data_IF_717673953277
#
_entry.id   IF_717673953277
#
_cell.length_a   1.000
_cell.length_b   1.000
_cell.length_c   1.000
_cell.angle_alpha   90.00
_cell.angle_beta   90.00
_cell.angle_gamma   90.00
#
_symmetry.space_group_name_H-M   'P 1'
#
loop_
_entity.id
_entity.type
_entity.pdbx_description
1 polymer ?
#
# COMPACT_ATOMS: atom_id res chain seq x y z
N UNK A 1 -26.84 -16.91 -17.63
CA UNK A 1 -25.46 -16.23 -17.50
C UNK A 1 -25.40 -15.06 -18.43
N UNK A 2 -24.85 -13.87 -17.76
CA UNK A 2 -24.48 -12.95 -18.92
C UNK A 2 -22.94 -12.95 -18.93
N UNK A 3 -22.85 -12.48 -20.45
CA UNK A 3 -21.46 -12.27 -20.65
C UNK A 3 -21.23 -11.12 -21.04
N UNK A 4 -19.83 -10.57 -20.86
CA UNK A 4 -19.15 -9.64 -20.76
C UNK A 4 -17.57 -9.57 -21.54
N UNK A 5 -17.53 -8.52 -22.46
CA UNK A 5 -16.21 -8.02 -22.96
C UNK A 5 -14.89 -8.71 -21.96
N UNK A 6 -15.37 -7.86 -20.54
CA UNK A 6 -14.05 -7.39 -20.14
C UNK A 6 -14.82 -7.53 -17.99
N UNK A 7 -14.36 -8.32 -17.12
CA UNK A 7 -14.65 -8.32 -15.98
C UNK A 7 -13.54 -7.97 -15.25
N UNK A 8 -13.79 -7.20 -14.44
CA UNK A 8 -12.79 -6.61 -13.31
C UNK A 8 -13.15 -7.34 -12.00
N UNK A 9 -12.47 -7.98 -11.02
CA UNK A 9 -12.42 -8.16 -9.85
C UNK A 9 -12.07 -7.23 -8.68
N UNK A 10 -12.81 -6.25 -7.85
CA UNK A 10 -12.09 -5.60 -7.08
C UNK A 10 -12.38 -4.27 -7.80
N UNK A 11 -13.42 -3.32 -6.86
CA UNK A 11 -13.22 -1.54 -7.18
C UNK A 11 -12.11 -1.13 -6.44
N UNK A 12 -11.61 -1.47 -6.48
CA UNK A 12 -9.96 -0.67 -6.00
C UNK A 12 -9.26 0.23 -6.70
N UNK A 13 -8.63 1.20 -6.69
CA UNK A 13 -7.73 2.33 -7.31
C UNK A 13 -7.59 1.49 -8.37
N UNK A 14 -6.81 0.78 -8.63
CA UNK A 14 -6.66 -0.43 -10.08
C UNK A 14 -8.31 -0.66 -10.94
N UNK A 15 -8.89 -1.50 -10.22
CA UNK A 15 -10.22 -1.35 -10.92
C UNK A 15 -11.05 -0.30 -11.55
N UNK A 16 -10.69 0.78 -10.64
CA UNK A 16 -11.57 1.85 -11.36
C UNK A 16 -11.24 2.88 -12.35
N UNK A 17 -9.56 2.80 -12.04
CA UNK A 17 -9.34 3.03 -13.35
C UNK A 17 -9.09 2.81 -14.99
N UNK A 18 -8.93 1.45 -14.61
CA UNK A 18 -9.43 0.60 -15.58
C UNK A 18 -10.75 0.61 -16.04
N UNK A 19 -11.55 0.52 -15.37
CA UNK A 19 -13.04 0.82 -15.83
C UNK A 19 -13.06 2.05 -16.44
N UNK A 20 -12.37 3.39 -16.01
CA UNK A 20 -12.64 4.28 -16.34
C UNK A 20 -12.00 4.36 -17.88
N UNK A 21 -10.77 3.98 -17.94
CA UNK A 21 -9.91 4.09 -19.23
C UNK A 21 -10.82 3.07 -20.25
N UNK A 22 -11.14 2.17 -19.98
CA UNK A 22 -11.78 0.69 -20.97
C UNK A 22 -13.29 1.93 -21.60
N UNK A 23 -13.86 2.83 -20.55
CA UNK A 23 -15.03 3.02 -21.33
C UNK A 23 -14.45 4.41 -22.07
N UNK A 24 -13.21 4.88 -21.51
CA UNK A 24 -13.11 6.11 -22.13
C UNK A 24 -12.85 5.95 -23.85
N UNK A 25 -11.39 4.64 -24.23
CA UNK A 25 -11.33 4.25 -25.17
C UNK A 25 -12.07 3.48 -26.00
N UNK A 26 -12.93 2.86 -25.54
CA UNK A 26 -13.76 2.06 -26.34
C UNK A 26 -15.69 1.88 -25.21
N UNK A 27 -16.12 3.17 -25.46
CA UNK A 27 -17.71 2.94 -25.01
C UNK A 27 -18.55 1.51 -25.48
N UNK A 28 -18.42 0.56 -26.25
CA UNK A 28 -18.94 -0.19 -26.96
C UNK A 28 -18.95 -1.43 -26.34
N UNK A 29 -17.25 -1.46 -25.39
CA UNK A 29 -17.29 -2.66 -24.31
C UNK A 29 -18.48 -2.79 -23.46
N UNK A 30 -18.54 -4.19 -23.07
CA UNK A 30 -19.74 -4.59 -22.15
C UNK A 30 -18.59 -5.07 -21.06
N UNK A 31 -18.47 -3.95 -19.38
CA UNK A 31 -17.84 -3.83 -18.22
C UNK A 31 -18.23 -4.34 -17.44
N UNK A 32 -18.26 -5.46 -16.50
CA UNK A 32 -18.92 -5.71 -15.09
C UNK A 32 -17.50 -5.58 -13.94
N UNK A 33 -17.96 -4.91 -13.04
CA UNK A 33 -17.34 -4.59 -11.72
C UNK A 33 -18.00 -5.54 -10.88
N UNK A 34 -17.02 -6.44 -10.64
CA UNK A 34 -17.65 -7.18 -8.99
C UNK A 34 -16.26 -7.28 -7.88
N UNK A 35 -17.31 -6.25 -6.76
CA UNK A 35 -16.85 -6.06 -5.44
C UNK A 35 -17.14 -6.87 -4.44
N UNK A 36 -16.23 -7.03 -3.47
CA UNK A 36 -16.47 -7.77 -2.17
C UNK A 36 -17.37 -7.26 -1.29
N UNK A 37 -16.97 -6.06 -0.95
CA UNK A 37 -17.64 -4.82 0.06
C UNK A 37 -18.55 -3.69 -0.79
N UNK A 38 -18.77 -2.97 0.16
CA UNK A 38 -19.91 -2.15 0.01
C UNK A 38 -19.69 -0.67 -1.47
N UNK A 39 -20.88 -0.37 -1.93
CA UNK A 39 -20.98 0.62 -2.68
C UNK A 39 -20.69 2.01 -1.83
N UNK A 40 -19.76 3.11 -2.46
CA UNK A 40 -18.99 3.82 -1.36
C UNK A 40 -19.83 4.47 -0.61
N UNK A 41 -21.33 4.87 -0.87
CA UNK A 41 -22.30 5.83 0.32
C UNK A 41 -22.39 4.63 1.42
N UNK A 42 -22.69 3.28 1.33
CA UNK A 42 -22.49 2.33 2.27
C UNK A 42 -21.49 1.94 2.78
N UNK A 43 -20.10 2.39 2.76
CA UNK A 43 -19.35 2.32 3.81
C UNK A 43 -18.90 3.13 4.92
N UNK A 44 -19.95 1.92 6.07
CA UNK A 44 -19.50 2.96 7.33
C UNK A 44 -18.84 2.13 8.44
N UNK A 45 -18.14 2.69 8.83
CA UNK A 45 -17.17 2.00 9.90
C UNK A 45 -17.88 2.04 11.14
N UNK A 46 -18.49 0.71 12.27
CA UNK A 46 -19.34 0.90 12.85
C UNK A 46 -18.65 1.82 14.53
N UNK A 47 -17.42 1.68 14.62
CA UNK A 47 -16.43 2.33 15.50
C UNK A 47 -17.35 3.50 15.49
N UNK A 48 -18.06 3.70 16.91
CA UNK A 48 -18.46 5.49 17.08
C UNK A 48 -17.40 6.10 18.50
N UNK A 49 -16.62 5.32 18.91
CA UNK A 49 -15.72 5.81 19.77
C UNK A 49 -16.67 5.73 21.68
N UNK A 50 -17.93 5.65 21.22
CA UNK A 50 -18.90 5.68 22.07
C UNK A 50 -19.31 4.02 22.81
N UNK A 51 -20.11 3.67 21.75
CA UNK A 51 -20.87 2.30 21.83
C UNK A 51 -19.69 0.61 21.85
N UNK A 52 -19.36 1.31 20.67
CA UNK A 52 -18.22 0.46 19.70
C UNK A 52 -16.99 1.00 19.85
N UNK A 53 -15.88 0.84 20.62
CA UNK A 53 -14.54 1.96 21.04
C UNK A 53 -13.60 0.93 19.88
N UNK A 54 -13.76 -0.04 19.24
CA UNK A 54 -12.72 -1.27 19.38
C UNK A 54 -13.00 -1.80 18.03
N UNK A 55 -12.44 -2.15 17.29
CA UNK A 55 -12.84 -3.38 15.86
C UNK A 55 -13.58 -4.37 16.44
N UNK A 56 -14.69 -4.40 15.88
CA UNK A 56 -15.22 -6.08 15.74
C UNK A 56 -14.99 -7.00 15.08
N UNK A 57 -14.33 -6.81 13.70
CA UNK A 57 -13.77 -7.74 13.04
C UNK A 57 -15.10 -7.78 11.84
N UNK A 58 -15.68 -7.22 11.56
CA UNK A 58 -16.35 -7.52 10.45
C UNK A 58 -16.16 -8.03 9.43
N UNK A 59 -17.24 -9.08 8.82
CA UNK A 59 -17.17 -10.01 7.95
C UNK A 59 -16.57 -9.45 6.56
N UNK A 60 -17.32 -8.59 6.25
CA UNK A 60 -16.41 -7.38 5.09
C UNK A 60 -15.96 -5.70 5.69
N UNK A 61 -15.06 -5.90 5.88
CA UNK A 61 -14.82 -4.77 6.63
C UNK A 61 -14.78 -3.32 5.57
N UNK A 62 -15.53 -2.39 5.92
CA UNK A 62 -16.16 -1.13 5.61
C UNK A 62 -14.81 -0.28 5.34
N UNK A 63 -13.83 0.17 5.85
CA UNK A 63 -12.95 0.81 5.63
C UNK A 63 -11.53 0.16 4.67
N UNK A 64 -11.70 -1.23 4.48
CA UNK A 64 -10.43 -1.99 3.60
C UNK A 64 -11.09 -2.84 2.63
N UNK A 65 -12.41 -2.50 2.52
CA UNK A 65 -13.52 -3.58 1.29
C UNK A 65 -14.18 -2.59 0.61
N UNK A 66 -14.83 -2.44 -0.85
CA UNK A 66 -15.84 -1.84 -1.29
C UNK A 66 -15.32 -0.38 -2.20
N UNK A 67 -16.08 -0.18 -2.90
CA UNK A 67 -15.66 0.81 -3.96
C UNK A 67 -15.01 1.91 -3.33
N UNK A 68 -13.29 1.91 -4.21
CA UNK A 68 -12.72 2.60 -3.80
C UNK A 68 -11.17 2.02 -2.96
N UNK A 69 -11.56 0.66 -2.65
CA UNK A 69 -10.68 -0.44 -2.29
C UNK A 69 -10.37 0.46 -0.21
N UNK A 70 -8.95 0.11 -0.21
CA UNK A 70 -8.45 0.91 1.39
C UNK A 70 -8.17 2.35 1.11
N UNK A 71 -7.82 2.71 -0.03
CA UNK A 71 -7.64 3.91 -0.50
C UNK A 71 -8.92 5.12 -0.32
N UNK A 72 -10.52 4.73 -0.63
CA UNK A 72 -11.15 5.55 0.09
C UNK A 72 -11.36 5.99 1.34
N UNK A 73 -10.58 5.73 2.57
CA UNK A 73 -10.70 6.67 3.98
C UNK A 73 -8.94 6.60 3.65
N UNK A 74 -8.38 6.48 3.03
CA UNK A 74 -6.58 7.06 2.92
C UNK A 74 -6.88 8.45 3.29
N UNK A 75 -5.72 8.74 3.56
CA UNK A 75 -5.15 10.35 3.42
C UNK A 75 -4.80 10.92 1.80
N UNK A 76 -5.22 10.31 0.88
CA UNK A 76 -5.17 10.19 -0.66
C UNK A 76 -4.06 11.09 -1.01
N UNK A 77 -2.89 10.20 -0.15
CA UNK A 77 -1.59 10.80 -1.35
C UNK A 77 -1.33 10.13 -2.29
N UNK A 78 -1.15 10.46 -3.52
CA UNK A 78 -0.96 9.49 -5.10
C UNK A 78 0.53 10.47 -5.22
N UNK A 79 1.37 9.55 -4.99
CA UNK A 79 3.18 9.70 -4.86
C UNK A 79 3.30 9.23 -6.79
N UNK A 80 3.75 10.39 -7.33
CA UNK A 80 4.10 10.29 -8.64
C UNK A 80 5.54 10.11 -8.90
N UNK A 81 6.36 8.79 -9.09
CA UNK A 81 7.78 8.47 -8.74
C UNK A 81 8.04 6.89 -9.20
N UNK A 82 8.97 6.61 -9.43
CA UNK A 82 9.07 5.06 -9.43
C UNK A 82 10.43 4.77 -8.62
N UNK A 83 10.98 5.77 -7.77
CA UNK A 83 11.51 5.24 -6.26
C UNK A 83 11.31 4.56 -5.61
N UNK A 84 9.34 4.76 -5.11
CA UNK A 84 8.93 3.30 -4.04
C UNK A 84 7.41 3.87 -4.89
N UNK A 85 6.90 2.69 -4.10
CA UNK A 85 5.02 2.70 -4.10
C UNK A 85 5.18 1.52 -5.39
N UNK A 86 5.79 1.11 -6.08
CA UNK A 86 5.58 -0.29 -6.63
C UNK A 86 7.07 -0.61 -7.64
N UNK A 87 7.24 -1.44 -8.33
CA UNK A 87 8.08 -1.85 -9.29
C UNK A 87 7.20 -1.96 -10.74
N UNK A 88 6.11 -0.98 -10.78
CA UNK A 88 5.65 -1.47 -12.25
C UNK A 88 6.62 -1.04 -13.60
N UNK A 89 7.40 0.52 -13.12
CA UNK A 89 8.08 0.66 -14.15
C UNK A 89 8.90 -0.34 -15.00
N UNK A 90 9.15 -1.29 -14.32
CA UNK A 90 10.36 -3.26 -14.48
C UNK A 90 9.34 -3.90 -15.47
N UNK A 91 8.25 -3.84 -15.72
CA UNK A 91 7.14 -4.45 -16.20
C UNK A 91 7.36 -2.94 -17.85
N UNK A 92 7.06 -2.14 -17.77
CA UNK A 92 6.20 -1.37 -18.48
C UNK A 92 7.27 -0.24 -18.60
N UNK A 93 8.29 0.14 -18.60
CA UNK A 93 9.40 1.11 -18.65
C UNK A 93 9.19 2.41 -17.64
N UNK A 94 10.41 2.93 -17.59
CA UNK A 94 10.61 4.05 -16.26
C UNK A 94 9.44 4.87 -17.11
N UNK A 95 9.30 5.75 -18.28
CA UNK A 95 9.13 6.61 -18.83
C UNK A 95 7.53 6.80 -18.33
N UNK A 96 7.07 5.41 -18.99
CA UNK A 96 5.57 4.84 -19.22
C UNK A 96 4.58 5.37 -18.12
N UNK A 97 5.78 4.55 -17.09
CA UNK A 97 5.68 4.49 -15.75
C UNK A 97 4.65 5.79 -15.34
N UNK A 98 6.01 6.90 -15.26
CA UNK A 98 5.94 8.13 -14.83
C UNK A 98 4.07 8.89 -15.57
N UNK A 99 4.34 9.03 -16.83
CA UNK A 99 3.21 9.49 -17.90
C UNK A 99 1.86 8.70 -17.27
N UNK A 100 1.91 7.67 -17.06
CA UNK A 100 0.67 6.76 -16.31
C UNK A 100 0.02 7.59 -14.80
N UNK A 101 1.27 7.73 -14.42
CA UNK A 101 0.92 7.82 -12.76
C UNK A 101 0.68 9.78 -12.83
N UNK A 102 0.86 10.77 -14.05
CA UNK A 102 0.54 11.70 -14.44
C UNK A 102 -0.46 12.18 -14.90
N UNK A 103 -0.89 11.36 -15.59
CA UNK A 103 -2.70 10.91 -15.94
C UNK A 103 -3.20 10.50 -14.86
N UNK A 104 -3.00 9.89 -14.18
CA UNK A 104 -3.60 9.29 -13.26
C UNK A 104 -4.20 10.86 -11.96
N UNK A 105 -3.14 11.74 -11.98
CA UNK A 105 -3.30 13.12 -11.06
C UNK A 105 -4.22 13.89 -11.88
N UNK A 106 -3.94 13.58 -13.21
CA UNK A 106 -5.00 14.99 -14.10
C UNK A 106 -6.36 14.55 -14.09
N UNK A 107 -6.97 13.30 -13.82
CA UNK A 107 -7.65 12.53 -13.89
C UNK A 107 -8.34 13.09 -12.43
N UNK A 108 -7.49 12.60 -11.35
CA UNK A 108 -7.67 13.48 -10.45
C UNK A 108 -8.39 14.77 -9.97
N UNK A 109 -7.88 15.86 -10.83
CA UNK A 109 -8.02 16.83 -10.80
C UNK A 109 -8.91 16.86 -11.42
N UNK A 110 -9.70 16.61 -12.51
CA UNK A 110 -10.79 17.43 -13.02
C UNK A 110 -11.88 16.54 -12.46
N UNK A 111 -11.54 15.53 -11.75
CA UNK A 111 -12.62 15.08 -10.86
C UNK A 111 -13.40 15.76 -9.27
N UNK A 112 -12.29 16.82 -8.97
CA UNK A 112 -12.56 17.76 -7.86
C UNK A 112 -11.12 17.84 -6.89
N UNK A 113 -10.37 17.42 -7.46
CA UNK A 113 -8.95 17.56 -6.55
C UNK A 113 -8.09 19.30 -7.00
N UNK A 114 -9.40 19.75 -8.29
CA UNK A 114 -8.21 20.85 -8.25
C UNK A 114 -7.99 21.72 -7.06
N UNK A 115 -6.91 22.67 -7.23
CA UNK A 115 -6.65 23.64 -6.12
C UNK A 115 -5.78 23.34 -4.90
N UNK A 116 -5.42 21.54 -4.68
CA UNK A 116 -4.77 21.03 -3.99
C UNK A 116 -2.72 21.01 -4.36
N UNK A 117 -2.45 21.20 -3.53
CA UNK A 117 -0.80 21.13 -3.58
C UNK A 117 -0.46 19.95 -3.78
N UNK A 118 0.29 20.30 -4.79
CA UNK A 118 1.71 19.23 -5.72
C UNK A 118 3.07 19.65 -4.88
N UNK A 119 3.47 18.52 -3.85
CA UNK A 119 4.83 18.64 -3.21
C UNK A 119 5.72 18.24 -4.19
N UNK A 120 6.80 18.71 -4.06
CA UNK A 120 8.09 17.83 -4.94
C UNK A 120 9.70 18.00 -4.28
N UNK A 121 10.22 16.71 -4.40
CA UNK A 121 11.49 17.12 -4.10
C UNK A 121 12.16 17.24 -5.34
N UNK A 122 11.67 17.99 -6.45
CA UNK A 122 12.57 18.74 -7.60
C UNK A 122 13.43 19.96 -6.99
N UNK A 123 14.22 20.62 -7.44
CA UNK A 123 15.13 21.50 -6.66
C UNK A 123 15.14 21.55 -5.27
N UNK A 124 15.09 21.04 -4.66
CA UNK A 124 15.27 20.77 -3.02
C UNK A 124 16.26 21.11 -2.54
N UNK A 125 17.15 22.18 -1.20
CA UNK A 125 18.46 21.69 -1.40
C UNK A 125 18.45 20.65 -0.14
N UNK A 126 17.50 19.95 0.38
CA UNK A 126 17.27 19.07 0.91
C UNK A 126 18.31 18.03 0.67
N UNK A 127 18.02 17.42 -1.08
CA UNK A 127 18.38 16.45 -1.40
C UNK A 127 20.29 16.57 -1.54
N UNK A 128 21.31 17.71 -1.64
CA UNK A 128 22.43 18.21 -1.40
C UNK A 128 22.76 17.99 0.53
N UNK A 129 21.94 17.98 0.92
CA UNK A 129 21.84 18.31 2.97
C UNK A 129 21.94 16.45 3.04
N UNK A 130 20.79 15.56 2.52
CA UNK A 130 21.07 14.55 2.70
C UNK A 130 22.27 13.99 2.43
N UNK A 131 22.37 13.88 0.51
CA UNK A 131 24.08 13.48 0.03
C UNK A 131 25.21 13.63 1.11
N UNK A 132 25.27 14.56 1.49
CA UNK A 132 26.86 15.26 2.08
C UNK A 132 26.72 14.44 3.87
N UNK A 133 25.53 13.88 4.02
CA UNK A 133 25.19 13.07 5.40
C UNK A 133 25.06 11.72 5.00
N UNK A 134 25.34 11.07 3.84
CA UNK A 134 25.32 9.59 3.13
C UNK A 134 23.77 8.98 3.49
N UNK A 135 22.56 10.18 3.37
CA UNK A 135 21.37 9.64 3.30
C UNK A 135 21.11 10.09 1.58
N UNK A 136 20.16 9.61 1.12
CA UNK A 136 19.24 9.69 -0.10
C UNK A 136 17.99 9.96 0.18
N UNK A 137 17.87 11.15 -0.14
CA UNK A 137 16.17 11.61 -0.29
C UNK A 137 15.79 10.94 -2.13
N UNK A 138 14.88 10.46 -1.76
CA UNK A 138 14.17 9.41 -2.87
C UNK A 138 13.23 10.80 -3.88
N UNK A 139 13.25 10.65 -4.89
CA UNK A 139 12.40 11.65 -5.94
C UNK A 139 11.40 11.59 -6.58
N UNK A 140 10.56 12.66 -5.81
CA UNK A 140 9.05 11.92 -5.93
C UNK A 140 8.04 13.75 -5.96
N UNK A 141 7.05 13.46 -6.60
CA UNK A 141 5.97 14.75 -6.39
C UNK A 141 5.16 13.82 -6.32
N UNK A 142 3.50 14.35 -5.24
CA UNK A 142 3.07 13.85 -4.17
C UNK A 142 1.87 14.89 -3.86
N UNK A 143 0.88 14.18 -4.83
CA UNK A 143 -0.89 15.12 -4.51
C UNK A 143 -1.03 14.40 -2.75
N UNK A 144 -1.13 15.30 -2.37
CA UNK A 144 -1.95 14.85 -1.32
C UNK A 144 -3.35 15.63 -1.31
N UNK A 145 -4.42 14.72 -1.54
CA UNK A 145 -5.91 15.16 -1.47
C UNK A 145 -6.72 15.12 0.21
N UNK A 146 -5.98 14.12 0.90
CA UNK A 146 -6.72 14.45 2.29
C UNK A 146 -7.77 13.60 1.94
N UNK A 147 -8.05 12.91 3.15
CA UNK A 147 -9.56 11.81 2.94
C UNK A 147 -10.95 12.64 2.40
N UNK A 148 -11.18 13.51 2.70
CA UNK A 148 -12.18 15.02 1.82
C UNK A 148 -12.36 14.65 0.43
N UNK A 149 -11.30 14.90 -0.13
CA UNK A 149 -11.55 15.52 -1.51
C UNK A 149 -11.16 14.16 -1.96
N UNK A 150 -10.26 13.40 -1.58
CA UNK A 150 -10.14 11.66 -1.98
C UNK A 150 -11.60 11.11 -2.27
N UNK A 151 -12.45 11.25 -1.24
CA UNK A 151 -13.95 10.76 -0.96
C UNK A 151 -14.52 11.36 -2.57
N UNK A 152 -14.52 12.70 -2.66
CA UNK A 152 -15.00 13.38 -3.82
C UNK A 152 -14.95 13.06 -5.33
N UNK A 153 -13.37 13.08 -4.98
CA UNK A 153 -12.64 12.02 -6.62
C UNK A 153 -13.75 10.84 -6.62
N UNK A 154 -13.78 10.05 -5.32
CA UNK A 154 -14.50 8.65 -5.78
C UNK A 154 -15.30 8.87 -5.90
N UNK A 155 -16.79 9.73 -5.39
CA UNK A 155 -17.90 9.83 -5.91
C UNK A 155 -18.05 10.38 -7.31
N UNK A 156 -17.64 11.52 -8.37
CA UNK A 156 -17.38 11.68 -9.42
C UNK A 156 -17.54 10.63 -10.23
N UNK A 157 -16.37 10.04 -9.88
CA UNK A 157 -15.41 9.17 -10.59
C UNK A 157 -16.40 7.94 -10.81
N UNK A 158 -17.18 7.40 -10.00
CA UNK A 158 -18.69 6.74 -9.50
C UNK A 158 -19.72 7.04 -10.35
N UNK A 159 -20.20 8.46 -10.28
CA UNK A 159 -20.97 8.76 -10.84
C UNK A 159 -20.76 8.98 -12.55
N UNK A 160 -19.71 9.20 -12.80
CA UNK A 160 -19.27 8.99 -14.16
C UNK A 160 -19.38 7.21 -15.00
N UNK A 161 -19.00 6.57 -14.42
CA UNK A 161 -19.27 5.06 -14.47
C UNK A 161 -20.14 4.28 -14.45
N UNK A 162 -21.28 4.53 -13.14
CA UNK A 162 -22.05 4.16 -13.11
C UNK A 162 -23.42 3.42 -13.66
N UNK A 163 -23.79 4.23 -15.16
CA UNK A 163 -23.94 4.54 -15.97
C UNK A 163 -23.75 3.27 -17.31
N UNK A 164 -22.45 3.11 -17.28
CA UNK A 164 -21.79 2.75 -18.35
C UNK A 164 -21.33 1.13 -18.21
N UNK A 165 -20.89 0.94 -16.46
CA UNK A 165 -20.45 -0.25 -16.39
C UNK A 165 -21.47 -0.62 -15.22
N UNK A 166 -21.26 -2.04 -15.20
CA UNK A 166 -21.91 -2.88 -14.36
C UNK A 166 -21.78 -3.31 -13.23
N UNK A 167 -21.84 -2.41 -11.71
CA UNK A 167 -21.24 -2.91 -10.16
C UNK A 167 -21.74 -3.71 -10.08
N UNK A 168 -21.32 -4.67 -9.22
CA UNK A 168 -22.06 -5.89 -8.40
C UNK A 168 -21.38 -5.44 -7.03
N UNK A 169 -21.72 -5.10 -6.18
CA UNK A 169 -21.43 -4.97 -4.61
C UNK A 169 -21.70 -5.35 -3.58
N UNK A 170 -20.78 -6.31 -2.54
CA UNK A 170 -21.49 -7.24 -1.72
C UNK A 170 -21.36 -8.67 -2.67
N UNK A 171 -20.31 -9.14 -3.45
CA UNK A 171 -20.38 -9.61 -4.59
C UNK A 171 -18.73 -10.17 -4.52
N UNK A 172 -18.33 -11.11 -3.43
CA UNK A 172 -16.96 -11.67 -3.56
C UNK A 172 -16.82 -12.21 -4.82
N UNK A 173 -16.05 -12.79 -5.41
CA UNK A 173 -16.14 -13.88 -6.52
C UNK A 173 -15.19 -15.36 -5.63
N UNK A 174 -15.87 -16.41 -5.55
CA UNK A 174 -14.91 -17.34 -4.71
C UNK A 174 -14.12 -18.07 -5.38
N UNK A 175 -14.62 -18.34 -7.03
CA UNK A 175 -13.30 -18.77 -7.69
C UNK A 175 -13.79 -18.65 -8.95
N UNK A 176 -12.29 -18.67 -9.43
CA UNK A 176 -12.46 -18.11 -11.40
C UNK A 176 -11.91 -19.79 -12.38
N UNK A 177 -12.61 -20.13 -13.16
CA UNK A 177 -12.65 -20.81 -14.01
C UNK A 177 -12.28 -20.35 -15.41
N UNK A 178 -11.25 -20.95 -16.15
CA UNK A 178 -10.95 -20.91 -17.61
C UNK A 178 -11.64 -21.91 -18.52
N UNK A 179 -12.55 -21.49 -19.57
CA UNK A 179 -13.27 -22.16 -20.42
C UNK A 179 -12.56 -21.93 -21.83
N UNK A 180 -12.55 -23.24 -22.44
CA UNK A 180 -12.22 -23.35 -23.47
C UNK A 180 -10.74 -23.42 -23.46
N UNK A 181 -10.52 -23.69 -22.93
CA UNK A 181 -8.81 -23.51 -22.98
C UNK A 181 -8.25 -25.01 -24.37
N UNK A 182 -7.45 -23.94 -24.71
CA UNK A 182 -7.04 -24.70 -25.83
C UNK A 182 -5.72 -25.39 -25.89
N UNK A 183 -5.07 -26.22 -25.85
CA UNK A 183 -3.57 -26.55 -25.60
C UNK A 183 -3.02 -26.55 -27.14
N UNK A 184 -2.08 -25.85 -27.48
CA UNK A 184 -1.36 -26.24 -28.65
C UNK A 184 -0.28 -26.90 -28.21
N UNK A 185 -0.77 -27.70 -29.20
CA UNK A 185 0.24 -29.29 -29.13
C UNK A 185 2.01 -28.28 -30.17
N UNK A 186 2.12 -27.37 -29.39
CA UNK A 186 3.79 -27.39 -29.42
C UNK A 186 4.69 -28.43 -29.17
N UNK A 187 5.74 -28.26 -30.08
CA UNK A 187 7.08 -28.98 -30.27
C UNK A 187 7.67 -28.38 -29.20
N UNK A 188 8.72 -29.19 -28.09
CA UNK A 188 9.41 -28.95 -26.78
C UNK A 188 10.49 -28.03 -27.69
N UNK A 189 10.09 -26.55 -26.57
CA UNK A 189 11.38 -25.56 -26.94
C UNK A 189 10.38 -24.18 -26.39
N UNK A 190 10.27 -23.90 -25.87
CA UNK A 190 9.99 -22.40 -25.29
C UNK A 190 9.07 -21.93 -24.44
N UNK A 191 9.84 -21.43 -22.71
CA UNK A 191 9.23 -21.19 -21.34
C UNK A 191 8.27 -20.22 -21.47
N UNK A 192 7.89 -19.69 -23.17
CA UNK A 192 7.13 -18.37 -22.65
C UNK A 192 5.48 -18.55 -24.02
N UNK A 193 5.09 -19.98 -23.42
CA UNK A 193 3.91 -19.93 -24.08
C UNK A 193 2.81 -19.67 -23.70
N UNK A 194 2.15 -18.54 -24.40
CA UNK A 194 0.73 -17.94 -23.77
C UNK A 194 -0.49 -19.16 -24.01
N UNK A 195 -1.27 -19.28 -23.00
CA UNK A 195 -2.13 -20.89 -23.12
C UNK A 195 -3.40 -19.85 -23.37
N UNK A 196 -4.51 -19.92 -24.89
CA UNK A 196 -5.47 -19.26 -25.39
C UNK A 196 -6.55 -19.80 -24.77
N UNK A 197 -7.75 -19.21 -24.55
CA UNK A 197 -9.04 -19.36 -23.69
C UNK A 197 -9.87 -18.99 -24.32
N UNK A 198 -11.62 -19.21 -24.37
CA UNK A 198 -12.66 -18.36 -24.79
C UNK A 198 -13.33 -17.12 -23.57
N UNK A 199 -12.88 -17.96 -22.30
CA UNK A 199 -13.90 -17.12 -21.83
C UNK A 199 -13.30 -17.21 -20.09
N UNK A 200 -13.50 -16.61 -19.17
CA UNK A 200 -13.11 -16.72 -17.69
C UNK A 200 -14.03 -16.89 -17.11
N UNK A 201 -14.78 -17.88 -16.27
CA UNK A 201 -16.28 -17.78 -15.65
C UNK A 201 -15.75 -17.31 -13.90
N UNK A 202 -16.37 -16.67 -13.35
CA UNK A 202 -16.34 -15.98 -12.52
C UNK A 202 -17.79 -16.70 -11.38
N UNK A 203 -17.07 -17.25 -10.45
CA UNK A 203 -18.09 -17.72 -9.70
C UNK A 203 -18.92 -17.21 -7.85
N UNK A 204 -20.07 -16.81 -7.88
CA UNK A 204 -19.90 -15.61 -6.80
C UNK A 204 -21.14 -16.50 -5.77
N UNK A 205 -21.66 -16.52 -4.73
CA UNK A 205 -22.83 -17.00 -4.26
C UNK A 205 -23.66 -16.51 -4.72
N UNK A 206 -24.32 -15.57 -5.64
CA UNK A 206 -25.20 -14.91 -5.98
C UNK A 206 -25.93 -15.81 -7.29
N UNK A 207 -24.73 -15.17 -8.49
CA UNK A 207 -25.21 -15.93 -9.50
C UNK A 207 -23.27 -15.93 -10.30
N UNK A 208 -23.30 -16.70 -11.92
CA UNK A 208 -22.02 -16.64 -12.40
C UNK A 208 -21.87 -15.82 -13.57
N UNK A 209 -20.55 -14.88 -13.52
CA UNK A 209 -20.34 -13.89 -14.87
C UNK A 209 -19.61 -14.76 -15.52
N UNK A 210 -19.60 -14.83 -16.99
CA UNK A 210 -18.63 -14.93 -18.05
C UNK A 210 -18.09 -13.69 -18.59
N UNK A 211 -16.38 -14.02 -18.93
CA UNK A 211 -15.86 -12.79 -19.68
C UNK A 211 -14.64 -12.99 -20.60
N UNK A 212 -14.82 -12.37 -21.61
CA UNK A 212 -14.00 -12.91 -22.48
C UNK A 212 -12.28 -12.56 -21.88
N UNK A 213 -12.58 -11.77 -20.73
CA UNK A 213 -10.77 -11.26 -20.29
C UNK A 213 -11.63 -10.49 -19.35
N UNK A 214 -10.17 -10.83 -18.22
CA UNK A 214 -10.38 -10.68 -16.62
C UNK A 214 -9.54 -9.94 -15.98
N UNK A 215 -9.34 -8.98 -15.64
CA UNK A 215 -8.97 -7.88 -14.57
C UNK A 215 -9.32 -8.71 -13.34
N UNK A 216 -8.02 -8.84 -12.58
CA UNK A 216 -8.04 -8.96 -11.21
C UNK A 216 -7.09 -7.91 -10.38
N UNK A 217 -7.70 -7.22 -9.66
CA UNK A 217 -7.75 -5.92 -9.47
C UNK A 217 -8.08 -5.66 -7.58
N UNK A 218 -7.43 -7.43 -6.89
CA UNK A 218 -7.73 -7.08 -5.32
C UNK A 218 -6.57 -6.36 -4.74
N UNK A 219 -6.92 -5.74 -3.72
CA UNK A 219 -6.19 -5.37 -2.56
C UNK A 219 -5.65 -6.03 -1.69
N UNK A 220 -4.55 -5.54 -0.06
CA UNK A 220 -3.91 -6.54 0.72
C UNK A 220 -5.36 -7.70 1.37
N UNK A 221 -6.39 -7.38 1.38
CA UNK A 221 -7.14 -8.05 1.83
C UNK A 221 -7.99 -9.11 1.02
N UNK A 222 -7.34 -8.98 -0.01
CA UNK A 222 -7.92 -10.15 -0.79
C UNK A 222 -6.37 -11.18 -1.35
N UNK A 223 -5.44 -10.87 -0.69
CA UNK A 223 -3.87 -11.84 -0.94
C UNK A 223 -3.97 -13.02 -0.89
N UNK A 224 -4.94 -13.80 0.52
CA UNK A 224 -4.70 -14.96 0.27
C UNK A 224 -6.31 -15.75 -0.23
N UNK A 225 -6.70 -15.09 -0.85
CA UNK A 225 -7.72 -15.60 -2.27
C UNK A 225 -6.72 -15.72 -3.42
N UNK A 226 -6.33 -14.25 -3.57
CA UNK A 226 -5.31 -14.59 -4.87
C UNK A 226 -4.08 -14.89 -4.91
N UNK A 227 -3.92 -15.62 -3.41
CA UNK A 227 -2.37 -16.72 -3.58
C UNK A 227 -3.69 -18.12 -4.25
N UNK A 228 -4.48 -18.43 -3.55
CA UNK A 228 -5.88 -19.75 -3.93
C UNK A 228 -6.11 -19.81 -5.48
N UNK A 229 -6.17 -18.58 -5.98
CA UNK A 229 -6.67 -18.01 -8.08
C UNK A 229 -5.37 -18.85 -8.07
N UNK A 230 -4.12 -18.29 -7.74
CA UNK A 230 -3.10 -18.94 -9.03
C UNK A 230 -2.45 -20.40 -8.44
N UNK A 231 -2.59 -20.96 -7.45
CA UNK A 231 -2.17 -21.97 -7.22
C UNK A 231 -3.51 -23.12 -7.83
N UNK A 232 -4.74 -22.93 -7.80
CA UNK A 232 -5.76 -23.27 -8.73
C UNK A 232 -5.30 -23.20 -10.13
N UNK A 233 -5.12 -22.14 -10.80
CA UNK A 233 -4.78 -21.96 -12.30
C UNK A 233 -3.73 -22.19 -12.35
N UNK A 234 -2.42 -22.77 -11.38
CA UNK A 234 -0.96 -22.89 -11.81
C UNK A 234 -0.28 -21.74 -12.17
N UNK A 235 -0.46 -20.46 -11.64
CA UNK A 235 0.07 -19.58 -12.01
C UNK A 235 1.14 -19.08 -11.27
N UNK A 236 2.48 -19.28 -11.53
CA UNK A 236 3.69 -18.99 -11.01
C UNK A 236 3.63 -17.86 -9.97
N UNK A 237 4.10 -17.86 -8.51
CA UNK A 237 4.51 -16.74 -7.81
C UNK A 237 5.05 -16.57 -7.25
N UNK A 238 5.91 -15.37 -6.73
CA UNK A 238 6.84 -15.18 -5.88
C UNK A 238 7.19 -14.44 -4.49
N UNK A 239 7.68 -14.96 -3.76
CA UNK A 239 7.60 -14.48 -2.56
C UNK A 239 7.98 -12.77 -2.36
N UNK A 240 7.34 -12.00 -1.79
CA UNK A 240 7.70 -10.60 -1.99
C UNK A 240 8.64 -10.36 -0.32
N UNK A 241 9.05 -9.16 -0.37
CA UNK A 241 10.17 -8.44 1.26
C UNK A 241 8.80 -8.50 1.89
N UNK A 242 9.03 -8.61 3.32
CA UNK A 242 8.62 -7.84 4.25
C UNK A 242 9.43 -6.58 5.01
N UNK A 243 8.74 -5.50 5.11
CA UNK A 243 9.70 -4.24 5.41
C UNK A 243 9.37 -4.19 7.85
N UNK A 244 10.16 -4.53 8.04
CA UNK A 244 10.37 -4.29 9.33
C UNK A 244 10.74 -3.18 10.14
N UNK A 245 10.38 -2.62 11.25
CA UNK A 245 10.70 -1.73 12.18
C UNK A 245 9.98 -1.15 13.09
N UNK A 246 10.28 0.11 13.34
CA UNK A 246 9.46 1.35 14.59
C UNK A 246 9.04 2.32 13.68
N UNK A 247 8.05 2.56 14.64
CA UNK A 247 7.64 4.18 14.63
C UNK A 247 8.33 5.18 15.52
N UNK A 248 8.79 5.83 15.15
CA UNK A 248 9.64 6.79 15.56
C UNK A 248 8.84 8.02 16.05
N UNK A 249 8.03 8.92 17.13
CA UNK A 249 7.62 10.19 17.36
C UNK A 249 8.47 10.83 18.34
N UNK A 250 8.68 11.98 18.00
CA UNK A 250 9.54 13.26 18.43
C UNK A 250 8.55 14.71 18.11
N UNK A 251 9.08 15.53 18.86
CA UNK A 251 8.59 17.05 18.67
C UNK A 251 8.58 17.72 16.95
N UNK A 252 7.21 17.95 16.44
CA UNK A 252 7.34 18.88 14.89
C UNK A 252 8.38 19.28 14.86
N UNK A 253 9.12 20.43 15.60
CA UNK A 253 9.96 21.77 15.06
C UNK A 253 10.95 20.47 14.64
N UNK A 254 11.52 19.78 15.29
CA UNK A 254 12.19 19.11 14.80
C UNK A 254 12.61 18.75 13.26
N UNK A 255 11.57 18.49 12.75
CA UNK A 255 11.03 17.60 11.54
C UNK A 255 10.58 18.94 10.61
N UNK A 256 9.54 20.28 11.31
CA UNK A 256 9.22 21.37 10.54
C UNK A 256 9.67 21.84 9.11
N UNK A 257 11.02 22.10 9.29
CA UNK A 257 11.45 22.00 8.38
C UNK A 257 11.49 21.46 6.80
N UNK A 258 11.87 20.09 7.02
CA UNK A 258 11.44 19.07 5.38
C UNK A 258 10.30 19.27 5.79
N UNK A 259 9.21 19.32 6.52
CA UNK A 259 8.23 18.90 6.16
C UNK A 259 7.18 19.71 5.90
N UNK A 260 7.36 21.27 6.22
CA UNK A 260 6.82 22.65 5.40
C UNK A 260 7.10 22.28 4.06
N UNK A 261 8.43 22.42 3.38
CA UNK A 261 8.50 22.06 2.04
C UNK A 261 8.22 20.81 1.25
N UNK A 262 8.39 19.47 1.92
CA UNK A 262 8.41 18.24 1.00
C UNK A 262 6.99 17.73 1.48
N UNK A 263 6.23 18.22 2.58
CA UNK A 263 5.12 17.13 3.40
C UNK A 263 5.58 15.92 4.15
N UNK A 264 6.09 14.98 2.95
CA UNK A 264 6.73 13.48 3.37
C UNK A 264 7.65 13.38 2.51
N UNK A 265 8.71 12.97 3.64
CA UNK A 265 10.35 12.72 2.76
C UNK A 265 10.45 11.54 2.79
N UNK A 266 10.80 10.73 1.86
CA UNK A 266 11.46 9.27 1.71
C UNK A 266 13.37 9.02 1.48
N UNK A 267 13.83 9.06 2.88
CA UNK A 267 15.00 9.10 2.97
C UNK A 267 15.24 7.50 3.48
N UNK A 268 16.43 7.39 2.44
CA UNK A 268 17.00 6.25 2.78
C UNK A 268 18.50 6.21 3.01
N UNK A 269 19.41 5.27 4.34
CA UNK A 269 20.02 4.92 4.57
C UNK A 269 20.82 3.89 4.26
N UNK A 270 21.56 3.33 3.88
CA UNK A 270 22.44 2.25 3.30
C UNK A 270 23.25 2.10 5.06
N UNK A 271 23.10 1.14 5.81
CA UNK A 271 23.77 0.63 6.92
C UNK A 271 25.59 0.66 6.78
N UNK A 272 26.46 1.19 7.71
CA UNK A 272 27.46 0.51 7.71
C UNK A 272 27.76 -0.58 8.19
N UNK A 273 27.32 -0.92 9.04
CA UNK A 273 27.47 -2.61 9.76
C UNK A 273 26.83 -4.04 8.77
N UNK A 274 25.77 -3.27 8.16
CA UNK A 274 25.26 -4.51 7.49
C UNK A 274 24.61 -4.29 5.90
N UNK A 275 25.09 -3.40 5.57
CA UNK A 275 25.12 -2.31 4.34
C UNK A 275 23.38 -2.62 3.98
N UNK A 276 22.49 -2.82 5.09
CA UNK A 276 20.85 -2.67 4.62
C UNK A 276 20.73 -1.23 4.59
N UNK A 277 19.75 -1.40 3.77
CA UNK A 277 18.82 -0.10 3.59
C UNK A 277 17.53 0.12 4.69
N UNK A 278 17.80 1.06 5.31
CA UNK A 278 16.64 1.83 6.35
C UNK A 278 16.64 2.77 5.41
N UNK A 279 14.99 3.10 5.77
CA UNK A 279 13.95 4.21 4.80
C UNK A 279 13.20 4.68 5.89
N UNK A 280 12.55 5.81 6.13
CA UNK A 280 11.94 6.61 6.13
C UNK A 280 10.70 6.27 5.52
N UNK A 281 9.40 6.25 6.56
CA UNK A 281 8.19 5.77 5.51
C UNK A 281 6.93 6.25 6.30
N UNK A 282 5.78 6.68 5.60
CA UNK A 282 4.37 7.64 6.01
C UNK A 282 4.75 8.61 7.36
N UNK A 283 5.56 9.56 6.98
CA UNK A 283 5.96 10.71 7.83
C UNK A 283 4.28 11.34 7.86
N UNK A 284 4.42 11.69 9.29
CA UNK A 284 3.09 12.17 9.97
C UNK A 284 2.98 13.84 10.54
N UNK A 285 3.58 14.90 10.20
CA UNK A 285 3.38 16.30 10.44
C UNK A 285 2.56 16.43 11.71
N UNK A 286 2.42 16.63 12.55
CA UNK A 286 1.46 16.87 13.63
C UNK A 286 0.31 16.21 13.77
N UNK A 287 1.04 14.91 13.48
CA UNK A 287 0.31 13.74 13.73
C UNK A 287 0.11 12.78 15.04
N UNK A 288 -0.76 11.91 14.91
CA UNK A 288 -0.68 10.95 15.88
C UNK A 288 -0.17 9.53 15.81
N UNK A 289 0.52 8.73 16.79
CA UNK A 289 0.77 7.25 16.54
C UNK A 289 -0.83 6.56 17.27
N UNK A 290 -1.23 5.31 15.95
CA UNK A 290 -2.23 4.53 16.17
C UNK A 290 -1.79 3.16 16.21
N UNK A 291 -3.18 2.42 16.68
CA UNK A 291 -2.75 0.94 16.62
C UNK A 291 -3.40 0.75 15.55
N UNK A 292 -2.45 -0.30 14.50
CA UNK A 292 -3.60 -1.25 13.65
C UNK A 292 -3.57 -2.60 13.65
N UNK A 293 -5.10 -3.17 13.47
CA UNK A 293 -4.88 -4.53 14.27
C UNK A 293 -5.92 -5.28 12.69
N UNK A 294 -4.68 -6.37 12.24
CA UNK A 294 -5.11 -7.11 10.97
C UNK A 294 -5.18 -8.77 11.41
N UNK A 295 -6.25 -9.31 11.47
CA UNK A 295 -6.66 -10.51 11.99
C UNK A 295 -6.01 -10.98 13.25
N UNK A 296 -6.12 -9.96 14.23
CA UNK A 296 -5.62 -10.16 16.10
C UNK A 296 -3.87 -9.98 15.75
N UNK A 297 -3.42 -9.19 15.18
CA UNK A 297 -2.11 -8.83 15.34
C UNK A 297 -2.29 -7.46 15.54
N UNK A 298 -1.60 -6.77 16.69
CA UNK A 298 -1.60 -5.48 16.64
C UNK A 298 -0.03 -5.33 15.79
N UNK A 299 0.29 -3.85 15.27
CA UNK A 299 1.20 -3.22 14.57
C UNK A 299 0.89 -1.94 14.99
N UNK A 300 1.88 -1.41 14.80
CA UNK A 300 1.47 0.41 14.83
C UNK A 300 1.91 1.30 13.38
N UNK A 301 1.02 2.29 13.90
CA UNK A 301 0.86 3.05 12.33
C UNK A 301 0.88 4.04 12.53
N UNK A 302 1.01 5.49 11.56
CA UNK A 302 0.89 6.99 12.00
C UNK A 302 -0.21 7.35 11.19
N UNK A 303 -1.01 8.41 11.64
CA UNK A 303 -2.28 9.38 11.31
C UNK A 303 -1.92 10.68 11.33
N UNK A 304 -2.07 11.61 10.15
CA UNK A 304 -2.48 13.29 10.28
C UNK A 304 -3.90 13.32 10.09
N UNK A 305 -4.82 14.50 11.13
CA UNK A 305 -5.50 14.85 10.38
C UNK A 305 -5.47 16.78 9.54
N UNK A 306 -5.80 16.92 8.81
CA UNK A 306 -6.37 17.86 7.87
C UNK A 306 -6.72 19.20 8.74
N UNK A 307 -7.87 18.76 9.85
CA UNK A 307 -8.35 19.98 10.99
C UNK A 307 -7.02 20.51 12.15
N UNK A 308 -6.34 21.66 12.21
CA UNK A 308 -5.76 22.22 12.74
C UNK A 308 -6.30 21.65 14.23
N UNK A 309 -7.47 21.90 14.59
CA UNK A 309 -7.81 21.80 16.06
C UNK A 309 -7.57 20.40 16.29
N UNK A 310 -7.25 19.01 15.59
CA UNK A 310 -6.50 17.87 15.78
C UNK A 310 -4.97 17.78 15.47
N UNK A 311 -4.37 18.91 15.69
CA UNK A 311 -2.94 18.31 15.71
C UNK A 311 -2.64 18.13 16.79
N UNK A 312 -1.24 17.41 17.03
CA UNK A 312 -0.51 17.48 18.22
C UNK A 312 0.55 18.41 17.92
N UNK A 313 1.71 18.14 18.63
CA UNK A 313 2.70 19.00 19.12
C UNK A 313 3.79 17.96 18.71
N UNK A 314 3.56 16.54 17.95
CA UNK A 314 4.67 15.93 17.45
C UNK A 314 4.53 15.36 16.16
N UNK A 315 5.28 15.41 15.38
CA UNK A 315 5.53 14.49 13.99
C UNK A 315 5.68 12.77 14.18
N UNK A 316 5.40 12.28 13.58
CA UNK A 316 6.10 10.73 13.53
C UNK A 316 5.83 10.05 11.95
N UNK A 317 6.89 9.42 12.21
CA UNK A 317 7.21 8.05 10.91
C UNK A 317 7.32 7.16 11.13
N UNK A 318 7.33 6.03 10.43
CA UNK A 318 8.14 5.04 10.39
C UNK A 318 9.38 4.69 10.09
N UNK A 319 10.45 4.06 10.76
CA UNK A 319 11.94 3.63 10.13
C UNK A 319 11.75 2.24 10.07
N UNK A 320 12.04 1.71 8.80
CA UNK A 320 11.53 0.65 8.09
C UNK A 320 12.84 -0.10 7.63
N UNK A 321 12.76 -1.28 7.65
CA UNK A 321 14.36 -2.59 6.90
C UNK A 321 13.62 -3.26 5.86
N UNK A 322 13.58 -3.54 5.22
CA UNK A 322 13.25 -3.98 4.40
C UNK A 322 13.89 -5.61 4.09
N UNK A 323 13.64 -6.70 4.15
CA UNK A 323 14.15 -8.02 4.33
C UNK A 323 13.23 -8.69 3.02
N UNK A 324 14.27 -9.22 1.96
CA UNK A 324 14.21 -10.28 0.99
C UNK A 324 14.46 -11.75 1.53
N UNK A 325 13.60 -12.81 1.43
CA UNK A 325 14.03 -13.86 1.31
C UNK A 325 14.25 -14.92 0.18
N UNK A 326 15.18 -15.57 0.11
CA UNK A 326 15.51 -16.39 -0.84
C UNK A 326 15.18 -18.12 -0.63
N UNK A 327 15.25 -18.89 -1.69
CA UNK A 327 14.75 -20.27 -1.10
C UNK A 327 15.95 -20.76 -0.40
N UNK A 328 15.41 -21.85 0.45
CA UNK A 328 14.03 -21.91 0.76
C UNK A 328 13.46 -21.71 1.48
N UNK A 329 12.81 -20.24 2.13
CA UNK A 329 12.52 -19.58 2.69
C UNK A 329 11.43 -18.81 1.61
N UNK A 330 10.64 -18.72 1.87
CA UNK A 330 9.18 -18.27 1.19
C UNK A 330 8.06 -17.34 1.57
N UNK A 331 8.23 -17.01 3.10
CA UNK A 331 7.04 -16.89 3.75
C UNK A 331 7.34 -16.05 4.27
N UNK A 332 7.88 -14.19 3.80
CA UNK A 332 8.43 -13.17 4.35
C UNK A 332 6.96 -12.70 4.90
N UNK A 333 6.13 -12.94 4.96
CA UNK A 333 4.93 -12.39 5.47
C UNK A 333 4.80 -13.14 7.26
N UNK A 334 4.83 -14.69 7.06
CA UNK A 334 5.21 -15.27 8.36
C UNK A 334 5.88 -14.70 9.16
N UNK A 335 7.25 -14.20 8.64
CA UNK A 335 8.16 -13.80 9.38
C UNK A 335 7.97 -12.71 10.13
N UNK A 336 6.89 -11.52 9.35
CA UNK A 336 6.67 -10.14 9.94
C UNK A 336 5.81 -10.95 10.90
N UNK A 337 5.28 -11.68 10.54
CA UNK A 337 4.05 -11.91 11.53
C UNK A 337 4.30 -12.60 13.07
N UNK A 338 5.27 -12.96 12.87
CA UNK A 338 5.90 -13.81 13.85
C UNK A 338 6.30 -13.04 14.76
N UNK A 339 7.20 -11.92 14.23
CA UNK A 339 8.00 -10.61 15.20
C UNK A 339 6.91 -10.15 15.62
N UNK A 340 5.83 -9.81 15.35
CA UNK A 340 4.58 -8.77 15.62
C UNK A 340 3.83 -9.44 16.84
N UNK A 341 3.50 -10.56 16.31
CA UNK A 341 2.46 -11.74 17.76
C UNK A 341 3.93 -11.78 19.17
N UNK A 342 5.34 -11.81 18.77
CA UNK A 342 6.19 -11.82 19.82
C UNK A 342 5.71 -10.47 20.54
N UNK A 343 5.47 -9.26 19.79
CA UNK A 343 5.43 -7.91 20.33
C UNK A 343 4.22 -8.15 21.29
N UNK A 344 3.11 -8.42 20.76
CA UNK A 344 1.75 -8.26 21.20
C UNK A 344 1.59 -9.17 22.39
N UNK A 345 2.47 -10.50 22.56
CA UNK A 345 3.14 -11.42 23.67
C UNK A 345 3.30 -10.71 24.55
N UNK A 346 4.35 -10.00 24.27
CA UNK A 346 5.27 -9.16 25.29
C UNK A 346 4.39 -7.73 25.98
N UNK A 347 3.91 -7.21 24.87
CA UNK A 347 3.03 -6.15 25.61
C UNK A 347 2.15 -5.79 25.57
N UNK A 348 1.23 -6.96 25.61
CA UNK A 348 -0.19 -7.15 25.45
C UNK A 348 -1.02 -6.28 23.93
N UNK A 349 0.53 -5.64 23.06
CA UNK A 349 0.10 -5.11 22.23
C UNK A 349 1.53 -4.37 21.47
N UNK A 350 1.50 -3.18 21.22
CA UNK A 350 2.58 -1.65 20.80
C UNK A 350 3.59 -1.98 22.43
N UNK A 351 4.13 -1.99 21.98
CA UNK A 351 5.31 -1.60 23.04
C UNK A 351 6.18 -0.23 22.46
N UNK A 352 6.42 0.71 23.80
CA UNK A 352 7.09 1.64 23.56
C UNK A 352 8.63 1.91 24.52
N UNK A 353 9.79 2.39 23.72
CA UNK A 353 10.62 2.21 24.20
C UNK A 353 11.48 4.01 24.14
N UNK A 354 12.08 4.45 25.28
CA UNK A 354 12.92 5.60 24.90
C UNK A 354 14.45 5.74 24.10
N UNK A 355 14.66 6.26 23.21
CA UNK A 355 15.93 5.76 22.21
C UNK A 355 17.00 5.91 22.71
N UNK A 356 17.25 6.50 24.39
CA UNK A 356 18.09 6.87 25.00
C UNK A 356 18.35 5.38 26.26
N UNK A 357 17.06 5.04 26.59
CA UNK A 357 17.32 3.67 26.96
C UNK A 357 17.34 2.28 26.16
N UNK A 358 17.13 2.41 24.77
CA UNK A 358 17.41 1.39 23.54
C UNK A 358 18.84 1.46 23.59
N UNK A 359 19.52 2.77 23.86
CA UNK A 359 20.89 3.16 23.16
C UNK A 359 21.48 2.42 24.49
N UNK A 360 21.36 2.38 25.77
CA UNK A 360 21.59 2.07 26.84
C UNK A 360 21.51 0.83 27.38
N UNK A 361 20.75 -0.25 26.40
CA UNK A 361 20.36 -1.55 26.27
C UNK A 361 19.39 -1.79 27.15
N UNK A 362 18.37 -1.31 27.92
CA UNK A 362 17.75 -1.12 29.15
C UNK A 362 16.04 -1.11 28.94
N UNK A 363 15.14 -1.58 29.27
CA UNK A 363 13.53 -1.26 29.17
C UNK A 363 13.30 0.12 29.65
N UNK A 364 12.44 0.69 28.94
CA UNK A 364 11.77 2.06 29.66
C UNK A 364 10.25 1.51 30.54
N UNK A 365 10.56 2.69 31.33
CA UNK A 365 9.00 2.37 32.54
C UNK A 365 8.62 3.68 32.48
N UNK A 366 7.07 3.39 32.94
CA UNK A 366 5.90 4.45 32.80
C UNK A 366 6.76 5.86 32.90
N UNK A 367 7.44 5.84 34.28
CA UNK A 367 7.81 7.22 35.00
C UNK A 367 8.75 7.84 34.08
N UNK A 368 9.79 7.37 32.81
CA UNK A 368 10.84 7.64 32.38
C UNK A 368 9.98 8.33 30.97
N UNK A 369 8.63 7.51 30.57
CA UNK A 369 8.24 7.92 29.35
C UNK A 369 7.15 9.00 29.82
N UNK A 370 6.53 9.48 31.27
CA UNK A 370 5.90 10.90 31.48
C UNK A 370 7.21 11.56 31.89
N UNK A 371 7.76 11.55 32.15
CA UNK A 371 8.97 12.68 32.71
C UNK A 371 9.56 13.22 31.20
N UNK A 372 9.53 12.25 30.55
CA UNK A 372 10.12 13.01 28.72
C UNK A 372 10.05 13.89 28.40
N UNK A 373 10.73 14.80 28.06
CA UNK A 373 10.35 15.78 26.71
C UNK A 373 8.91 15.84 25.38
N UNK A 374 8.86 14.54 25.06
CA UNK A 374 7.82 14.02 24.24
C UNK A 374 6.98 13.00 24.95
N UNK A 375 5.56 13.61 24.94
CA UNK A 375 4.39 12.99 25.30
C UNK A 375 4.24 12.02 24.44
N UNK A 376 3.70 10.85 24.55
CA UNK A 376 3.12 9.94 23.90
C UNK A 376 1.72 9.77 23.14
N UNK A 377 1.78 10.33 22.06
CA UNK A 377 -0.08 10.21 21.16
C UNK A 377 -0.46 8.50 21.05
N UNK A 378 0.26 7.44 21.44
CA UNK A 378 -0.35 6.40 22.10
C UNK A 378 -0.37 5.87 22.90
N UNK A 379 -1.03 5.17 23.58
CA UNK A 379 -1.05 4.90 24.95
C UNK A 379 -0.17 3.36 25.04
N UNK A 380 1.06 2.74 25.06
CA UNK A 380 1.37 1.47 24.64
C UNK A 380 2.21 1.31 25.65
N UNK A 381 2.73 -0.23 26.16
CA UNK A 381 3.28 -0.93 27.34
C UNK A 381 4.87 -0.34 27.07
N UNK A 382 5.12 0.81 27.83
CA UNK A 382 6.62 0.53 27.93
C UNK A 382 7.59 -0.78 28.03
N UNK A 383 8.32 -0.55 27.31
CA UNK A 383 9.43 -2.31 27.13
C UNK A 383 10.63 -1.60 26.50
N UNK A 384 11.05 -3.28 26.19
CA UNK A 384 12.59 -3.15 25.25
C UNK A 384 12.33 -4.06 24.18
N UNK A 385 12.41 -3.12 22.99
CA UNK A 385 12.06 -3.64 21.40
C UNK A 385 13.17 -4.30 21.14
N UNK A 386 14.35 -4.90 21.57
CA UNK A 386 15.64 -5.64 21.96
C UNK A 386 15.59 -6.97 21.89
N UNK A 387 14.15 -7.36 22.78
CA UNK A 387 13.82 -8.73 22.90
C UNK A 387 12.45 -8.73 21.68
N UNK A 388 12.16 -8.18 21.12
CA UNK A 388 11.50 -8.64 20.03
C UNK A 388 12.12 -7.94 18.31
N UNK A 389 12.58 -7.48 18.16
CA UNK A 389 13.18 -6.80 17.24
C UNK A 389 14.82 -7.34 17.14
N UNK A 390 14.88 -8.32 15.63
CA UNK A 390 16.59 -8.90 15.76
C UNK A 390 17.57 -7.95 15.92
N UNK A 391 18.54 -8.15 16.07
CA UNK A 391 19.87 -7.38 16.36
C UNK A 391 19.60 -6.25 14.90
N UNK A 392 19.90 -7.26 14.24
CA UNK A 392 20.35 -6.62 12.64
C UNK A 392 19.37 -5.23 12.10
N UNK A 393 18.35 -5.64 13.04
CA UNK A 393 17.04 -4.24 12.35
C UNK A 393 17.02 -3.46 13.54
N UNK A 394 17.64 -3.59 14.66
CA UNK A 394 17.60 -2.74 15.46
C UNK A 394 18.71 -1.67 15.27
N UNK A 395 19.97 -2.23 15.18
CA UNK A 395 21.27 -1.84 14.85
C UNK A 395 21.45 -0.87 13.47
N UNK A 396 20.60 -1.35 12.33
CA UNK A 396 20.12 -0.64 11.61
C UNK A 396 19.40 0.74 11.73
N UNK A 397 18.35 0.80 12.94
CA UNK A 397 17.62 1.64 13.23
C UNK A 397 17.83 2.59 13.71
N UNK A 398 19.17 1.94 14.58
CA UNK A 398 19.76 2.87 15.61
C UNK A 398 20.80 3.98 14.59
N UNK A 399 21.86 3.59 13.56
CA UNK A 399 22.34 4.21 12.78
C UNK A 399 21.24 4.97 12.04
N UNK A 400 20.26 4.64 11.43
CA UNK A 400 19.48 5.79 10.74
C UNK A 400 19.24 7.21 11.62
N UNK A 401 18.31 6.68 12.78
CA UNK A 401 18.15 8.05 13.58
C UNK A 401 19.23 8.67 13.81
N UNK A 402 20.45 8.39 14.33
CA UNK A 402 21.78 8.95 14.25
C UNK A 402 22.62 9.59 12.54
N UNK A 403 21.89 9.28 11.77
CA UNK A 403 22.16 9.70 10.77
C UNK A 403 21.16 10.94 9.84
N UNK A 404 19.93 11.15 10.78
CA UNK A 404 18.71 11.71 10.57
C UNK A 404 19.14 13.10 11.27
N UNK A 405 19.61 12.86 12.60
CA UNK A 405 19.89 13.82 13.56
C UNK A 405 21.15 14.81 12.59
N UNK A 406 21.59 14.87 12.15
CA UNK A 406 22.77 15.17 11.28
C UNK A 406 22.21 16.44 10.37
N UNK A 407 20.62 15.73 10.30
CA UNK A 407 20.03 16.44 8.94
C UNK A 407 18.55 17.01 9.74
N UNK A 408 17.79 16.66 10.87
CA UNK A 408 17.37 16.99 11.41
C UNK A 408 17.66 17.13 13.34
N UNK A 409 18.45 18.04 13.56
CA UNK A 409 18.69 17.88 15.05
C UNK A 409 18.26 17.50 16.13
N UNK A 410 17.93 16.86 17.26
CA UNK A 410 17.15 16.36 17.91
C UNK A 410 16.56 14.93 17.73
N UNK A 411 16.61 14.25 16.67
CA UNK A 411 16.09 13.48 16.22
C UNK A 411 16.71 12.59 17.17
N UNK A 412 18.23 12.19 17.51
CA UNK A 412 18.74 11.24 18.48
C UNK A 412 18.68 11.40 19.96
N UNK A 413 17.52 12.69 20.52
CA UNK A 413 17.36 12.87 21.66
C UNK A 413 17.21 11.42 22.84
N UNK A 414 17.68 11.36 23.48
CA UNK A 414 16.97 10.22 24.44
C UNK A 414 15.32 10.28 24.98
N UNK A 415 14.72 11.11 24.69
CA UNK A 415 13.54 11.33 24.85
C UNK A 415 12.68 10.60 23.68
N UNK A 416 13.12 10.70 22.39
CA UNK A 416 12.56 10.29 20.67
C UNK A 416 12.12 8.62 21.63
N UNK A 417 10.46 8.72 21.38
CA UNK A 417 9.80 7.43 21.42
C UNK A 417 9.98 6.77 19.99
N UNK A 418 10.39 5.54 20.51
CA UNK A 418 10.16 4.52 19.73
C UNK A 418 9.04 3.56 20.05
N UNK A 419 7.96 2.84 18.92
CA UNK A 419 7.02 2.34 19.49
C UNK A 419 7.38 0.93 18.09
N UNK A 420 6.98 -0.08 18.53
CA UNK A 420 7.62 -1.51 17.70
C UNK A 420 5.73 -2.73 18.00
N UNK A 421 5.83 -3.24 16.94
CA UNK A 421 6.50 -3.28 15.75
C UNK A 421 5.85 -2.58 14.54
N UNK A 422 6.36 -1.93 13.46
CA UNK A 422 5.98 -1.41 12.95
C UNK A 422 6.29 -2.50 11.60
N UNK A 423 5.35 -3.36 10.69
CA UNK A 423 5.31 -4.12 9.51
C UNK A 423 4.48 -3.72 8.76
N UNK A 424 5.14 -3.48 7.27
CA UNK A 424 4.56 -3.31 5.93
C UNK A 424 4.60 -5.12 5.30
N UNK A 425 3.76 -5.58 5.05
CA UNK A 425 3.11 -6.99 4.09
C UNK A 425 3.04 -6.28 3.13
N UNK A 426 4.06 -7.33 1.95
CA UNK A 426 3.72 -7.17 0.94
C UNK A 426 2.92 -8.17 -0.13
N UNK A 427 1.79 -8.78 -1.00
CA UNK A 427 1.40 -9.71 -1.57
C UNK A 427 2.63 -9.89 -2.54
N UNK A 428 2.32 -11.52 -2.18
CA UNK A 428 3.30 -12.29 -3.80
C UNK A 428 3.02 -11.96 -4.92
N UNK A 429 3.98 -11.75 -5.62
CA UNK A 429 4.55 -11.20 -6.80
C UNK A 429 4.09 -12.31 -7.93
N UNK A 430 2.99 -11.66 -8.73
CA UNK A 430 2.43 -13.07 -9.35
C UNK A 430 2.96 -12.92 -10.88
N UNK A 431 3.43 -13.88 -11.60
CA UNK A 431 4.51 -14.10 -12.96
C UNK A 431 3.39 -13.41 -13.69
N UNK A 432 3.90 -12.22 -13.93
CA UNK A 432 3.15 -11.43 -15.16
C UNK A 432 4.68 -10.95 -16.38
N UNK A 433 3.74 -10.79 -17.81
CA UNK A 433 4.86 -10.29 -18.70
C UNK A 433 4.60 -8.54 -18.60
N UNK A 434 5.14 -8.40 -19.85
CA UNK A 434 5.29 -6.57 -20.20
C UNK A 434 3.92 -6.08 -20.20
N UNK A 435 2.66 -6.92 -20.85
CA UNK A 435 1.47 -6.04 -20.63
C UNK A 435 0.88 -6.54 -19.42
N UNK A 436 1.39 -6.80 -18.01
CA UNK A 436 0.92 -7.07 -16.61
C UNK A 436 -0.10 -8.48 -17.35
N UNK A 437 0.13 -9.69 -18.16
CA UNK A 437 -0.79 -10.73 -18.33
C UNK A 437 -0.18 -11.69 -17.57
N UNK A 438 -0.80 -12.42 -17.08
CA UNK A 438 -0.62 -13.87 -16.98
C UNK A 438 0.04 -14.54 -17.99
N UNK A 439 0.32 -15.95 -17.72
CA UNK A 439 0.28 -16.82 -19.02
C UNK A 439 -0.67 -17.53 -19.55
N UNK A 440 -2.18 -17.16 -18.57
CA UNK A 440 -3.64 -17.22 -19.49
C UNK A 440 -3.76 -15.72 -20.49
N UNK A 441 -4.23 -16.08 -21.80
CA UNK A 441 -4.29 -14.64 -22.83
C UNK A 441 -5.82 -14.07 -22.40
N UNK A 442 -5.62 -12.83 -22.19
CA UNK A 442 -6.80 -12.26 -21.25
C UNK A 442 -7.10 -11.70 -20.18
N UNK A 443 -6.05 -12.57 -19.76
CA UNK A 443 -6.42 -12.67 -17.51
C UNK A 443 -4.75 -11.76 -17.03
N UNK A 444 -5.32 -10.54 -16.55
CA UNK A 444 -4.23 -9.37 -16.35
C UNK A 444 -4.47 -9.39 -14.82
N UNK A 445 -2.95 -9.55 -14.08
CA UNK A 445 -3.48 -9.38 -12.74
C UNK A 445 -2.84 -7.88 -11.77
N UNK A 446 -3.36 -7.00 -11.70
CA UNK A 446 -3.02 -5.64 -11.28
C UNK A 446 -2.95 -5.08 -9.93
N UNK A 447 -2.73 -3.83 -9.42
CA UNK A 447 -2.83 -3.14 -7.91
C UNK A 447 -2.28 -3.85 -7.30
N UNK A 448 -2.39 -3.92 -6.09
CA UNK A 448 -1.86 -4.24 -4.55
C UNK A 448 -1.48 -6.21 -4.35
N UNK A 449 -2.86 -6.43 -5.58
CA UNK A 449 -2.64 -7.69 -5.85
C UNK A 449 -2.35 -8.83 -6.68
N UNK A 450 -1.01 -8.34 -7.29
CA UNK A 450 -0.46 -8.51 -8.12
C UNK A 450 1.18 -9.01 -7.44
N UNK A 451 1.41 -8.05 -6.18
CA UNK A 451 2.23 -7.50 -5.72
C UNK A 451 3.52 -6.97 -6.35
N UNK A 452 2.90 -6.22 -7.32
CA UNK A 452 3.96 -5.16 -8.00
C UNK A 452 3.83 -3.45 -7.69
N UNK A 453 2.01 -3.39 -7.35
CA UNK A 453 2.00 -2.05 -6.95
C UNK A 453 1.79 -2.02 -5.27
N UNK A 454 2.07 -0.96 -4.73
CA UNK A 454 1.69 -0.57 -3.11
C UNK A 454 1.40 0.88 -3.02
N UNK A 455 1.07 1.43 -3.95
CA UNK A 455 0.29 3.07 -3.97
C UNK A 455 -0.99 3.11 -4.89
N UNK A 456 -1.70 3.69 -4.50
CA UNK A 456 -2.69 4.44 -5.13
C UNK A 456 -2.29 5.06 -6.74
N UNK A 457 -1.27 5.63 -6.65
CA UNK A 457 -0.75 6.18 -8.07
C UNK A 457 -0.28 5.05 -8.78
N UNK A 458 0.22 4.02 -8.32
CA UNK A 458 0.99 3.12 -9.38
C UNK A 458 -0.46 1.68 -9.48
N UNK A 459 -1.30 1.77 -8.67
CA UNK A 459 -2.30 1.00 -8.75
C UNK A 459 -3.46 1.13 -9.66
N UNK A 460 -3.56 2.63 -9.59
CA UNK A 460 -4.27 3.55 -11.05
C UNK A 460 -3.41 3.31 -11.94
N UNK A 461 -2.38 3.39 -12.19
CA UNK A 461 -1.61 3.44 -13.26
C UNK A 461 -1.56 2.31 -14.21
N UNK A 462 -1.30 0.89 -13.63
CA UNK A 462 -1.72 -0.32 -13.87
C UNK A 462 -2.45 -0.47 -14.51
N UNK A 463 -4.19 0.02 -13.58
CA UNK A 463 -5.27 -0.25 -14.46
C UNK A 463 -5.80 0.19 -15.81
N UNK A 464 -5.06 1.67 -16.17
CA UNK A 464 -5.12 2.26 -17.05
C UNK A 464 -4.13 1.60 -18.59
N UNK A 465 -2.61 1.18 -17.58
CA UNK A 465 -2.06 1.10 -18.89
C UNK A 465 -2.95 -0.57 -19.26
N UNK A 466 -3.46 -1.27 -18.61
CA UNK A 466 -4.12 -3.07 -19.00
C UNK A 466 -5.47 -2.34 -20.05
N UNK A 467 -6.54 -1.62 -19.54
CA UNK A 467 -7.20 -0.50 -20.39
C UNK A 467 -6.81 -0.42 -21.89
N UNK A 468 -5.87 0.15 -21.81
CA UNK A 468 -5.71 0.78 -23.16
C UNK A 468 -4.88 -0.60 -23.68
N UNK A 469 -4.11 -1.48 -22.92
CA UNK A 469 -3.80 -3.01 -23.81
C UNK A 469 -5.23 -3.55 -24.57
N UNK A 470 -6.23 -3.76 -23.81
CA UNK A 470 -7.43 -4.24 -24.10
C UNK A 470 -8.34 -3.38 -25.65
N UNK A 471 -7.78 -1.87 -24.94
CA UNK A 471 -8.39 -1.42 -26.06
C UNK A 471 -7.87 -1.31 -26.97
N UNK A 472 -6.91 -1.51 -27.19
CA UNK A 472 -5.76 -1.66 -28.80
C UNK A 472 -6.05 -3.01 -29.11
N UNK A 473 -6.70 -4.02 -28.62
CA UNK A 473 -6.19 -5.43 -28.99
C UNK A 473 -7.86 -5.28 -29.62
N UNK A 474 -8.94 -5.08 -29.35
CA UNK A 474 -9.97 -5.11 -29.74
C UNK A 474 -10.54 -4.05 -31.47
N UNK A 475 -9.66 -3.10 -31.80
CA UNK A 475 -9.59 -2.26 -32.74
C UNK A 475 -9.02 -2.89 -33.87
N UNK A 476 -8.44 -4.15 -33.73
CA UNK A 476 -7.28 -5.47 -34.33
C UNK A 476 -8.41 -6.21 -34.42
#
# INVERSE_FOLDING_TARGET
MKNYDVAIVGAGPGGIYAAYELIKKNPALSVVVLEAGHSLKKRHCPIDGKKIKSCISCKSCSIMSGFGGAGAFSDGKYNITNDFGGTLYEYIGKEEALSLMKYVDEINMEHGGEGTRLFSTAGTKFKKLCMQNRLKLLDASVRHLGTDINYVVLEKLYAELKDKVEFHFDTPVEKIEIQGRQEEKSSAEKNNEKVYCESYLLHTKKEDFSAKRCIVSVGRSGSKWMEKVCDELGIPTKSNRVDLGVRVELPAVIFSHLTDELYESKIVYRTELFEDNVRTFCMNPNGIVVNENTNGIVTVNGHSYEGEDKHTENTNFALLVAKHFSEPFKDSNGYGESIARLSNMLGGGVIVQRFGDLVRGRRSNQKRIEEGMVQPTLKATPGDLSLVLPKRILDGIMEMIYALDKIAPGTANEDTLLYGVEVKFYNMEVALDEHLETKYKGFYVIGDGSGVTHSLSHASASGIFVAREIAEAEKL
#
